data_IF_538051536199
#
_entry.id   IF_538051536199
#
_cell.length_a   1.000
_cell.length_b   1.000
_cell.length_c   1.000
_cell.angle_alpha   90.00
_cell.angle_beta   90.00
_cell.angle_gamma   90.00
#
_symmetry.space_group_name_H-M   'P 1'
#
loop_
_entity.id
_entity.type
_entity.pdbx_description
1 polymer ?
#
# COMPACT_ATOMS: atom_id res chain seq x y z
N UNK A 1 2.82 -31.98 -6.44
CA UNK A 1 3.13 -31.00 -6.53
C UNK A 1 4.65 -30.78 -6.16
N UNK A 2 5.75 -30.39 -6.81
CA UNK A 2 7.23 -29.85 -6.36
C UNK A 2 6.98 -29.48 -5.29
N UNK A 3 7.72 -30.06 -4.05
CA UNK A 3 7.71 -29.71 -2.97
C UNK A 3 8.86 -28.74 -2.60
N UNK A 4 8.33 -26.94 -2.06
CA UNK A 4 9.30 -26.12 -2.03
C UNK A 4 9.99 -26.02 -0.61
N UNK A 5 11.10 -26.17 0.15
CA UNK A 5 11.27 -26.21 1.71
C UNK A 5 10.92 -24.86 2.42
N UNK A 6 11.07 -25.13 3.66
CA UNK A 6 11.04 -24.13 4.55
C UNK A 6 12.38 -23.01 4.38
N UNK A 7 13.45 -24.01 4.23
CA UNK A 7 14.69 -23.56 3.65
C UNK A 7 14.87 -22.97 2.65
N UNK A 8 14.30 -22.86 1.82
CA UNK A 8 14.12 -21.91 0.44
C UNK A 8 13.52 -20.72 0.52
N UNK A 9 12.29 -20.58 0.98
CA UNK A 9 11.63 -19.34 1.46
C UNK A 9 12.64 -18.72 2.60
N UNK A 10 13.19 -19.21 3.40
CA UNK A 10 13.73 -18.43 4.21
C UNK A 10 15.32 -18.10 3.49
N UNK A 11 15.83 -18.57 2.88
CA UNK A 11 17.01 -18.36 1.82
C UNK A 11 16.40 -17.21 0.82
N UNK A 12 15.55 -17.42 0.14
CA UNK A 12 14.80 -16.12 -0.33
C UNK A 12 14.40 -15.23 0.35
N UNK A 13 14.11 -14.86 1.68
CA UNK A 13 13.33 -13.08 2.12
C UNK A 13 14.92 -13.19 2.73
N UNK A 14 15.45 -13.67 3.29
CA UNK A 14 16.97 -13.70 3.80
C UNK A 14 17.70 -12.74 2.70
N UNK A 15 17.41 -13.08 1.33
CA UNK A 15 18.36 -12.65 0.18
C UNK A 15 18.01 -10.96 -0.42
N UNK A 16 16.42 -11.21 -0.15
CA UNK A 16 15.74 -10.00 -0.40
C UNK A 16 15.81 -9.24 0.64
N UNK A 17 15.77 -9.16 1.78
CA UNK A 17 16.50 -8.63 2.96
C UNK A 17 17.40 -7.65 3.22
N UNK A 18 18.70 -8.57 2.23
CA UNK A 18 20.05 -7.97 3.03
C UNK A 18 19.95 -6.74 1.64
N UNK A 19 19.30 -6.60 0.76
CA UNK A 19 19.53 -5.48 -0.33
C UNK A 19 18.52 -4.50 -0.25
N UNK A 20 19.34 -3.25 0.52
CA UNK A 20 18.77 -2.13 1.05
C UNK A 20 18.11 -1.81 -0.48
N UNK A 21 16.49 -1.46 -0.35
CA UNK A 21 15.48 -0.65 -1.45
C UNK A 21 14.56 0.31 -0.89
N UNK A 22 15.13 1.62 0.08
CA UNK A 22 14.83 2.25 0.81
C UNK A 22 14.87 2.94 0.06
N UNK A 23 12.65 3.82 -0.31
CA UNK A 23 12.39 4.49 -1.00
C UNK A 23 12.95 5.75 -1.22
N UNK A 24 13.69 6.80 -2.30
CA UNK A 24 14.40 7.77 -2.00
C UNK A 24 13.22 8.88 -2.48
N UNK A 25 12.31 8.63 -2.42
CA UNK A 25 11.53 9.76 -2.40
C UNK A 25 10.75 9.62 -1.34
N UNK A 26 10.88 8.88 -0.49
CA UNK A 26 10.47 9.34 1.01
C UNK A 26 11.94 9.24 2.25
N UNK A 27 13.18 8.72 1.57
CA UNK A 27 14.30 9.33 2.09
C UNK A 27 15.03 9.85 1.42
N UNK A 28 15.69 10.84 1.36
CA UNK A 28 16.50 11.60 0.49
C UNK A 28 17.85 10.69 0.75
N UNK A 29 18.25 10.12 -0.39
CA UNK A 29 19.67 8.99 -0.58
C UNK A 29 19.49 7.86 -0.44
N UNK A 30 17.86 7.58 -0.25
CA UNK A 30 17.76 6.06 -0.06
C UNK A 30 18.24 5.39 -1.13
N UNK A 31 18.43 3.85 -1.17
CA UNK A 31 19.35 3.28 -2.02
C UNK A 31 18.56 2.83 -3.53
N UNK A 32 16.87 2.90 -3.07
CA UNK A 32 16.06 2.68 -4.70
C UNK A 32 16.06 0.85 -4.93
N UNK A 33 15.12 1.10 -5.60
CA UNK A 33 14.89 -0.69 -6.06
C UNK A 33 15.81 -1.08 -7.64
N UNK A 34 16.42 -0.81 -7.91
CA UNK A 34 17.41 -1.20 -9.23
C UNK A 34 18.18 -2.74 -8.50
N UNK A 35 18.61 -2.85 -7.00
CA UNK A 35 19.71 -4.18 -6.65
C UNK A 35 18.33 -5.08 -6.76
N UNK A 36 16.93 -4.88 -5.95
CA UNK A 36 16.46 -5.69 -5.48
C UNK A 36 15.40 -6.22 -6.79
N UNK A 37 15.51 -5.26 -7.73
CA UNK A 37 14.32 -5.30 -9.17
C UNK A 37 15.67 -6.32 -10.23
N UNK A 38 17.12 -6.64 -10.08
CA UNK A 38 17.59 -7.08 -10.37
C UNK A 38 17.88 -8.56 -10.07
N UNK A 39 17.72 -8.52 -8.81
CA UNK A 39 17.76 -9.65 -8.30
C UNK A 39 16.48 -10.28 -8.68
N UNK A 40 15.28 -9.86 -8.26
CA UNK A 40 14.44 -10.41 -8.64
C UNK A 40 13.83 -11.02 -10.25
N UNK A 41 14.31 -9.89 -11.47
CA UNK A 41 14.45 -10.45 -12.35
C UNK A 41 15.45 -11.63 -13.01
N UNK A 42 16.43 -11.48 -12.11
CA UNK A 42 16.99 -13.27 -11.90
C UNK A 42 16.41 -14.20 -11.73
N UNK A 43 15.90 -14.11 -10.45
CA UNK A 43 15.03 -15.19 -10.00
C UNK A 43 14.20 -15.73 -10.83
N UNK A 44 13.42 -14.75 -11.45
CA UNK A 44 12.17 -15.25 -12.29
C UNK A 44 12.84 -15.73 -13.66
N UNK A 45 13.84 -15.30 -14.32
CA UNK A 45 14.80 -16.46 -15.42
C UNK A 45 15.26 -17.47 -14.95
N UNK A 46 15.50 -17.56 -13.82
CA UNK A 46 16.27 -18.32 -13.51
C UNK A 46 15.13 -19.87 -12.96
N UNK A 47 13.94 -19.34 -12.97
CA UNK A 47 12.65 -20.26 -12.77
C UNK A 47 11.80 -20.52 -13.80
N UNK A 48 12.25 -19.96 -15.34
CA UNK A 48 12.24 -20.09 -16.35
C UNK A 48 11.44 -19.27 -17.16
N UNK A 49 10.65 -18.02 -16.48
CA UNK A 49 9.71 -16.87 -17.13
C UNK A 49 10.18 -16.36 -18.05
N UNK A 50 9.66 -15.77 -18.79
CA UNK A 50 10.16 -14.64 -19.45
C UNK A 50 10.19 -13.23 -18.43
N UNK A 51 11.51 -13.07 -18.46
CA UNK A 51 11.86 -11.62 -17.26
C UNK A 51 12.61 -10.46 -18.03
N UNK A 52 11.77 -9.14 -17.37
CA UNK A 52 12.67 -7.99 -18.11
C UNK A 52 12.86 -7.05 -17.03
N UNK A 53 13.56 -6.34 -16.97
CA UNK A 53 13.34 -4.77 -15.99
C UNK A 53 13.08 -3.49 -16.86
N UNK A 54 12.04 -2.78 -16.26
CA UNK A 54 12.10 -1.76 -16.76
C UNK A 54 11.64 -0.50 -15.79
N UNK A 55 12.92 0.80 -16.37
CA UNK A 55 12.91 1.54 -15.56
C UNK A 55 11.83 2.70 -15.67
N UNK A 56 10.81 2.94 -14.44
CA UNK A 56 9.84 3.56 -14.49
C UNK A 56 10.52 5.09 -14.10
N UNK A 57 11.32 5.41 -13.10
CA UNK A 57 11.95 6.86 -13.31
C UNK A 57 13.26 6.61 -12.59
N UNK A 58 14.51 8.05 -12.63
CA UNK A 58 15.82 7.54 -12.99
C UNK A 58 16.15 6.12 -11.73
N UNK A 59 16.66 5.68 -11.76
CA UNK A 59 17.19 4.29 -10.87
C UNK A 59 16.50 3.66 -10.30
N UNK A 60 15.10 3.84 -10.86
CA UNK A 60 13.72 3.29 -9.92
C UNK A 60 13.42 1.53 -10.93
N UNK A 61 12.94 0.99 -10.70
CA UNK A 61 13.10 -0.14 -11.59
C UNK A 61 11.64 -1.26 -11.12
N UNK A 62 10.84 -1.52 -12.10
CA UNK A 62 9.94 -2.88 -12.39
C UNK A 62 10.71 -4.17 -12.66
N UNK A 63 10.19 -5.15 -11.90
CA UNK A 63 11.30 -6.41 -12.28
C UNK A 63 9.54 -7.44 -12.80
N UNK A 64 9.60 -7.32 -14.19
CA UNK A 64 8.73 -8.30 -14.90
C UNK A 64 8.76 -9.58 -15.05
N UNK A 65 8.12 -10.57 -14.86
CA UNK A 65 8.30 -11.99 -15.21
C UNK A 65 6.88 -12.41 -15.83
N UNK A 66 6.87 -13.06 -16.82
CA UNK A 66 5.50 -13.87 -17.74
C UNK A 66 6.04 -15.39 -17.21
N UNK A 67 5.25 -16.45 -17.07
CA UNK A 67 5.02 -17.87 -17.38
C UNK A 67 3.94 -18.16 -18.14
N UNK A 68 4.69 -18.33 -19.01
CA UNK A 68 3.53 -18.46 -20.23
C UNK A 68 2.52 -20.06 -19.66
N UNK A 69 1.32 -19.46 -20.40
CA UNK A 69 0.47 -20.67 -20.31
C UNK A 69 0.68 -21.73 -22.08
N UNK A 70 -0.36 -22.50 -22.20
CA UNK A 70 -0.79 -23.00 -23.44
C UNK A 70 -1.77 -22.32 -24.22
N UNK A 71 -2.01 -21.35 -23.27
CA UNK A 71 -3.54 -20.89 -24.15
C UNK A 71 -4.87 -21.27 -23.89
N UNK A 72 -5.67 -20.60 -23.96
CA UNK A 72 -7.28 -20.75 -23.04
C UNK A 72 -7.88 -20.67 -21.77
N UNK A 73 -7.13 -20.07 -21.23
CA UNK A 73 -7.33 -20.24 -19.49
C UNK A 73 -7.18 -18.39 -19.45
N UNK A 74 -7.68 -18.12 -17.66
CA UNK A 74 -7.46 -17.02 -17.32
C UNK A 74 -6.15 -16.76 -17.09
N UNK A 75 -5.50 -15.44 -17.42
CA UNK A 75 -4.20 -14.89 -16.76
C UNK A 75 -3.93 -14.78 -15.12
N UNK A 76 -3.81 -14.90 -14.54
CA UNK A 76 -3.30 -14.11 -12.92
C UNK A 76 -1.80 -13.39 -12.80
N UNK A 77 -2.07 -12.20 -12.33
CA UNK A 77 -1.00 -11.56 -11.60
C UNK A 77 -0.58 -11.59 -10.21
N UNK A 78 0.65 -11.86 -9.97
CA UNK A 78 0.81 -12.07 -8.62
C UNK A 78 1.60 -10.38 -8.55
N UNK A 79 1.33 -9.48 -7.89
CA UNK A 79 2.04 -7.98 -7.56
C UNK A 79 2.55 -7.83 -6.04
N UNK A 80 3.46 -6.83 -5.77
CA UNK A 80 4.19 -6.65 -5.34
C UNK A 80 5.15 -5.67 -5.12
N UNK A 81 5.53 -4.65 -3.82
CA UNK A 81 6.68 -3.93 -3.77
C UNK A 81 7.87 -4.32 -3.80
N UNK A 82 8.96 -3.71 -4.45
CA UNK A 82 10.07 -3.77 -4.18
C UNK A 82 10.70 -2.94 -3.04
N UNK A 83 11.04 -1.86 -2.85
CA UNK A 83 10.82 -0.89 -2.20
C UNK A 83 10.29 -0.63 -0.51
N UNK A 84 11.06 -0.34 0.47
CA UNK A 84 10.81 0.00 1.73
C UNK A 84 10.76 1.89 2.25
N UNK A 85 10.02 1.90 3.43
CA UNK A 85 10.08 3.43 4.23
C UNK A 85 12.01 2.85 4.57
N UNK A 86 11.83 3.89 5.64
CA UNK A 86 13.15 4.66 5.83
C UNK A 86 13.45 3.13 7.22
N UNK A 87 14.60 3.67 7.68
CA UNK A 87 15.39 2.65 8.83
C UNK A 87 15.68 3.18 9.80
N UNK A 88 15.14 4.43 9.85
CA UNK A 88 15.91 5.07 11.51
C UNK A 88 15.31 4.50 12.67
N UNK A 89 16.45 4.17 13.65
CA UNK A 89 16.41 3.66 14.45
C UNK A 89 16.26 2.10 14.86
N UNK A 90 16.59 1.62 13.83
CA UNK A 90 16.85 -0.08 13.42
C UNK A 90 17.76 -0.12 13.53
N UNK A 91 18.51 -1.28 14.43
CA UNK A 91 19.72 -1.99 14.47
C UNK A 91 19.97 -2.65 12.96
N UNK A 92 20.87 -2.95 12.31
CA UNK A 92 21.45 -3.70 11.11
C UNK A 92 19.81 -3.90 10.50
N UNK A 93 19.57 -3.17 9.97
CA UNK A 93 18.29 -3.41 9.25
C UNK A 93 17.97 -3.93 8.17
N UNK A 94 19.37 -4.33 7.65
CA UNK A 94 19.64 -5.33 5.90
C UNK A 94 20.50 -6.35 6.35
N UNK A 95 20.89 -7.00 7.87
CA UNK A 95 21.69 -7.98 8.23
C UNK A 95 20.26 -8.97 8.70
N UNK A 96 19.74 -9.97 7.74
CA UNK A 96 18.66 -10.63 8.36
C UNK A 96 18.88 -11.90 9.42
N UNK A 97 18.34 -12.09 10.49
CA UNK A 97 18.53 -13.03 11.08
C UNK A 97 16.98 -13.95 11.17
N UNK A 98 17.27 -14.82 11.91
CA UNK A 98 16.39 -15.80 11.62
C UNK A 98 16.30 -16.35 13.24
N UNK A 99 15.38 -16.38 14.23
CA UNK A 99 15.04 -16.84 14.98
C UNK A 99 13.55 -17.65 15.59
N UNK A 100 13.28 -18.08 16.11
CA UNK A 100 11.99 -18.57 16.37
C UNK A 100 11.20 -18.93 15.22
N UNK A 101 11.86 -19.38 13.98
CA UNK A 101 10.65 -19.37 12.99
C UNK A 101 10.63 -18.27 12.27
N UNK A 102 11.07 -17.03 12.55
CA UNK A 102 10.94 -15.85 12.04
C UNK A 102 11.74 -14.92 11.65
N UNK A 103 11.97 -14.45 10.74
CA UNK A 103 13.05 -13.48 10.17
C UNK A 103 12.96 -12.39 10.18
N UNK A 104 14.20 -11.42 10.84
CA UNK A 104 13.98 -10.26 11.18
C UNK A 104 15.14 -9.24 10.25
N UNK A 105 14.46 -7.93 9.71
CA UNK A 105 14.80 -7.07 9.16
C UNK A 105 13.99 -6.46 8.15
N UNK A 106 14.51 -4.96 7.68
CA UNK A 106 13.56 -3.83 7.13
C UNK A 106 12.60 -4.66 5.99
N UNK A 107 11.85 -4.65 5.26
CA UNK A 107 11.02 -4.53 4.32
C UNK A 107 10.74 -6.58 4.78
N UNK A 108 11.20 -7.32 5.69
CA UNK A 108 10.68 -8.60 5.62
C UNK A 108 9.39 -9.00 5.77
N UNK A 109 8.10 -8.21 7.05
CA UNK A 109 7.05 -8.50 6.89
C UNK A 109 6.22 -7.18 5.40
N UNK A 110 6.76 -5.89 5.09
CA UNK A 110 6.13 -5.52 3.85
C UNK A 110 7.46 -4.81 2.90
N UNK A 111 7.35 -5.73 1.92
CA UNK A 111 6.58 -6.75 1.91
C UNK A 111 7.53 -7.93 1.02
N UNK A 112 8.81 -7.75 1.34
CA UNK A 112 9.66 -8.99 0.78
C UNK A 112 9.87 -10.24 1.24
N UNK A 113 8.82 -10.36 2.13
CA UNK A 113 8.02 -11.87 2.75
C UNK A 113 6.98 -12.15 1.56
N UNK A 114 5.98 -11.80 1.00
CA UNK A 114 5.17 -11.54 -0.15
C UNK A 114 6.10 -11.84 -1.70
N UNK A 115 7.16 -11.38 -1.67
CA UNK A 115 8.06 -11.07 -2.81
C UNK A 115 8.53 -12.70 -2.65
N UNK A 116 9.03 -13.46 -1.53
CA UNK A 116 9.69 -14.62 -1.69
C UNK A 116 8.43 -15.68 -1.43
N UNK A 117 7.00 -15.58 -1.33
CA UNK A 117 6.57 -15.86 -1.37
C UNK A 117 6.08 -16.32 -3.04
N UNK A 118 6.18 -15.00 -3.80
CA UNK A 118 5.62 -15.25 -5.15
C UNK A 118 6.90 -15.66 -5.73
N UNK A 119 8.24 -15.34 -5.71
CA UNK A 119 9.21 -16.23 -6.33
C UNK A 119 8.91 -17.83 -5.92
N UNK A 120 9.29 -18.28 -5.00
CA UNK A 120 8.36 -19.72 -4.55
C UNK A 120 7.36 -20.25 -5.20
N UNK A 121 6.49 -19.37 -5.20
CA UNK A 121 4.77 -20.20 -6.11
C UNK A 121 5.34 -20.40 -7.33
N UNK A 122 6.36 -19.11 -8.42
CA UNK A 122 6.57 -19.69 -9.88
C UNK A 122 7.62 -20.52 -9.88
N UNK A 123 8.15 -21.06 -8.81
CA UNK A 123 9.42 -22.15 -8.90
C UNK A 123 8.75 -23.31 -8.77
N UNK A 124 7.47 -23.22 -8.07
CA UNK A 124 6.36 -24.50 -8.26
C UNK A 124 5.81 -24.68 -9.51
N UNK A 125 4.91 -23.49 -9.78
CA UNK A 125 4.72 -23.81 -11.49
C UNK A 125 5.11 -24.14 -12.18
N UNK A 126 6.16 -23.38 -12.66
CA UNK A 126 7.49 -24.25 -13.46
C UNK A 126 7.96 -25.14 -13.95
N UNK A 127 8.01 -25.26 -12.41
CA UNK A 127 8.13 -27.44 -12.86
C UNK A 127 7.35 -27.92 -12.57
N UNK A 128 6.23 -27.41 -12.56
CA UNK A 128 4.74 -28.45 -12.43
C UNK A 128 3.80 -28.92 -13.93
N UNK A 129 3.34 -29.40 -14.39
CA UNK A 129 2.44 -29.46 -15.90
C UNK A 129 2.27 -27.87 -15.89
N UNK A 130 2.31 -27.52 -17.63
CA UNK A 130 1.82 -26.04 -18.01
C UNK A 130 0.79 -25.68 -17.80
N UNK A 131 0.40 -24.44 -17.72
CA UNK A 131 -0.70 -23.93 -17.30
C UNK A 131 -1.81 -23.32 -18.72
N UNK A 132 -3.02 -23.92 -18.36
CA UNK A 132 -3.64 -22.11 -20.06
C UNK A 132 -3.51 -21.36 -20.03
N UNK A 133 -3.88 -20.73 -19.29
CA UNK A 133 -3.32 -19.47 -18.66
C UNK A 133 -2.10 -18.90 -18.25
N UNK A 134 -1.91 -17.46 -18.61
CA UNK A 134 -0.45 -16.72 -18.32
C UNK A 134 -0.19 -16.47 -16.47
N UNK A 135 0.94 -16.89 -16.09
CA UNK A 135 1.03 -16.08 -14.48
C UNK A 135 2.05 -14.68 -15.05
N UNK A 136 1.80 -13.77 -14.70
CA UNK A 136 2.18 -12.58 -14.62
C UNK A 136 2.81 -11.86 -13.39
N UNK A 137 4.01 -11.86 -13.14
CA UNK A 137 4.97 -11.56 -11.80
C UNK A 137 5.14 -10.04 -12.08
N UNK A 138 4.70 -9.47 -11.25
CA UNK A 138 4.73 -7.57 -11.01
C UNK A 138 5.48 -7.17 -9.86
N UNK A 139 6.81 -7.22 -9.86
CA UNK A 139 7.59 -6.53 -8.69
C UNK A 139 7.88 -5.39 -8.92
N UNK A 140 7.11 -4.03 -8.24
CA UNK A 140 6.77 -3.14 -8.81
C UNK A 140 7.62 -1.95 -7.72
N UNK A 141 8.25 -1.25 -8.19
CA UNK A 141 8.80 0.23 -7.39
C UNK A 141 7.77 1.28 -6.84
N UNK A 142 8.44 2.03 -6.03
CA UNK A 142 7.38 3.47 -5.74
C UNK A 142 6.05 3.28 -4.71
N UNK A 143 5.57 1.65 -4.17
CA UNK A 143 4.45 1.65 -3.41
C UNK A 143 4.20 2.61 -2.34
N UNK A 144 5.33 2.70 -1.44
CA UNK A 144 5.47 3.29 -0.42
C UNK A 144 5.25 4.76 -0.47
N UNK A 145 4.85 5.17 -1.34
CA UNK A 145 4.89 6.79 -1.75
C UNK A 145 3.81 6.74 -2.90
N UNK A 146 3.98 6.91 -4.13
CA UNK A 146 3.28 7.54 -5.19
C UNK A 146 2.95 6.43 -6.16
N UNK A 147 3.31 5.01 -6.16
CA UNK A 147 2.80 3.51 -6.61
C UNK A 147 3.52 4.07 -8.44
N UNK A 148 4.73 4.93 -8.71
CA UNK A 148 5.37 4.93 -9.96
C UNK A 148 5.39 3.65 -10.55
N UNK A 149 5.57 2.67 -9.97
CA UNK A 149 6.12 1.46 -10.55
C UNK A 149 4.54 0.63 -11.08
N UNK A 150 3.43 0.72 -10.23
CA UNK A 150 2.40 -0.05 -10.53
C UNK A 150 1.65 0.94 -12.18
N UNK A 151 1.23 2.28 -11.85
CA UNK A 151 1.08 2.87 -12.66
C UNK A 151 1.57 2.84 -14.15
N UNK A 152 3.32 2.73 -14.36
CA UNK A 152 3.77 2.76 -15.22
C UNK A 152 3.88 1.15 -15.91
N UNK A 153 3.61 0.13 -15.09
CA UNK A 153 2.77 -1.21 -15.70
C UNK A 153 1.84 -1.20 -16.27
N UNK A 154 0.97 -0.33 -15.64
CA UNK A 154 -0.29 -0.30 -16.20
C UNK A 154 -0.60 0.62 -17.42
N UNK A 155 0.35 1.73 -17.46
CA UNK A 155 0.26 2.49 -18.80
C UNK A 155 1.24 1.72 -20.06
N UNK A 156 2.07 0.78 -20.10
CA UNK A 156 2.96 0.04 -20.49
C UNK A 156 1.92 -1.05 -21.13
N UNK A 157 0.38 -1.15 -20.92
CA UNK A 157 -0.24 -2.22 -20.91
C UNK A 157 -0.11 -3.73 -20.72
N UNK A 158 0.08 -3.76 -19.46
CA UNK A 158 0.17 -5.19 -18.75
C UNK A 158 -0.81 -5.20 -18.35
N UNK A 159 -1.51 -6.30 -18.41
CA UNK A 159 -2.76 -7.12 -17.63
C UNK A 159 -3.04 -8.21 -17.36
N UNK A 160 -3.98 -8.48 -16.64
CA UNK A 160 -4.18 -9.94 -15.90
C UNK A 160 -6.12 -9.88 -15.76
N UNK A 161 -6.55 -11.12 -15.97
CA UNK A 161 -7.80 -11.43 -15.85
C UNK A 161 -8.55 -11.04 -14.26
N UNK A 162 -6.79 -11.53 -13.43
CA UNK A 162 -7.37 -11.23 -12.32
C UNK A 162 -5.71 -10.95 -11.20
N UNK A 163 -5.90 -10.12 -9.88
CA UNK A 163 -4.38 -10.21 -9.39
C UNK A 163 -4.40 -10.60 -7.76
N UNK A 164 -3.58 -11.03 -7.43
CA UNK A 164 -3.13 -11.08 -6.09
C UNK A 164 -2.11 -10.30 -5.79
N UNK A 165 -2.37 -9.35 -4.57
CA UNK A 165 -1.50 -8.68 -4.11
C UNK A 165 -0.68 -8.88 -2.59
N UNK A 166 0.44 -9.69 -2.56
CA UNK A 166 0.88 -9.90 -1.91
C UNK A 166 1.56 -9.50 -0.39
N UNK A 167 1.02 -8.37 0.11
CA UNK A 167 0.68 -7.61 1.34
C UNK A 167 0.42 -8.61 2.44
N UNK A 168 1.23 -7.62 3.97
CA UNK A 168 1.41 -8.80 4.59
C UNK A 168 -0.32 -8.88 5.05
N UNK A 169 -1.16 -9.99 4.86
CA UNK A 169 -2.41 -10.02 5.75
C UNK A 169 -2.33 -11.59 6.77
N UNK A 170 -1.06 -11.62 6.82
CA UNK A 170 -1.44 -13.47 7.82
C UNK A 170 -2.22 -14.05 7.56
N UNK A 171 -2.42 -14.03 6.18
CA UNK A 171 -2.68 -15.33 4.97
C UNK A 171 -4.27 -15.41 5.48
N UNK A 172 -4.89 -14.10 5.96
CA UNK A 172 -6.78 -13.62 5.37
C UNK A 172 -6.42 -13.34 3.95
N UNK A 173 -7.51 -12.98 3.51
CA UNK A 173 -8.05 -13.09 2.30
C UNK A 173 -8.37 -11.94 2.62
N UNK A 174 -8.01 -10.46 2.08
CA UNK A 174 -8.39 -8.84 2.04
C UNK A 174 -9.17 -8.80 0.49
N UNK A 175 -10.31 -8.37 0.89
CA UNK A 175 -11.15 -8.07 -0.26
C UNK A 175 -11.40 -6.74 -0.61
N UNK A 176 -11.02 -6.10 1.06
CA UNK A 176 -11.23 -4.54 0.47
C UNK A 176 -10.42 -3.86 1.33
N UNK A 177 -9.66 -2.69 1.08
CA UNK A 177 -8.87 -1.40 2.01
C UNK A 177 -9.47 -0.21 1.61
N UNK A 178 -9.23 0.36 2.76
CA UNK A 178 -9.14 1.88 2.46
C UNK A 178 -8.48 2.68 1.87
N UNK A 179 -9.03 3.60 1.07
CA UNK A 179 -7.82 4.93 0.37
C UNK A 179 -7.98 5.95 1.39
N UNK A 180 -7.01 6.77 0.60
CA UNK A 180 -6.90 8.20 1.71
C UNK A 180 -6.80 8.88 0.78
N UNK A 181 -6.90 10.24 1.21
CA UNK A 181 -6.72 11.78 0.87
C UNK A 181 -6.07 12.16 1.71
N UNK A 182 -5.20 13.44 0.87
CA UNK A 182 -4.42 14.34 1.55
C UNK A 182 -4.98 15.85 1.53
N UNK A 183 -4.73 16.71 2.30
CA UNK A 183 -5.07 18.48 1.99
C UNK A 183 -4.06 19.04 2.73
N UNK A 184 -4.19 20.16 2.10
CA UNK A 184 -3.71 21.64 2.73
C UNK A 184 -4.99 22.72 3.43
N UNK A 185 -5.05 23.20 4.30
CA UNK A 185 -5.60 24.47 4.91
C UNK A 185 -5.09 24.93 5.39
N UNK A 186 -4.79 26.38 4.66
CA UNK A 186 -4.28 27.66 5.00
C UNK A 186 -4.99 28.62 5.21
N UNK A 187 -4.73 29.29 6.93
CA UNK A 187 -5.69 30.76 7.44
C UNK A 187 -4.68 31.58 7.45
N UNK A 188 -5.46 32.84 6.67
CA UNK A 188 -4.34 34.21 6.70
C UNK A 188 -4.97 34.98 7.22
N UNK A 189 -3.62 36.18 8.29
CA UNK A 189 -4.08 36.52 9.37
C UNK A 189 -3.49 38.06 8.84
N UNK A 190 -3.31 39.29 9.39
CA UNK A 190 -2.17 40.32 9.97
C UNK A 190 -1.57 40.20 10.51
N UNK A 191 -0.20 40.85 10.35
CA UNK A 191 1.05 41.03 11.02
C UNK A 191 0.70 42.49 12.01
N UNK A 192 0.72 42.12 13.45
CA UNK A 192 0.72 43.11 14.36
C UNK A 192 1.89 43.15 15.46
N UNK A 193 2.26 44.39 15.90
CA UNK A 193 2.38 44.14 17.19
C UNK A 193 1.53 43.75 17.76
N UNK A 194 1.94 42.73 19.36
CA UNK A 194 0.89 41.89 20.18
C UNK A 194 0.36 43.18 21.09
N UNK A 195 0.72 44.58 21.26
CA UNK A 195 -0.03 45.40 22.30
C UNK A 195 -1.16 46.05 21.03
N UNK A 196 -1.44 45.93 19.50
CA UNK A 196 -2.33 46.85 19.18
C UNK A 196 -3.06 45.69 18.09
N UNK A 197 -3.93 45.21 19.23
CA UNK A 197 -4.72 43.95 18.63
C UNK A 197 -6.00 44.70 17.44
N UNK A 198 -6.04 45.77 17.48
CA UNK A 198 -6.94 46.85 16.47
C UNK A 198 -6.34 46.20 15.04
N UNK A 199 -4.86 46.58 15.17
CA UNK A 199 -4.05 46.56 13.67
C UNK A 199 -3.98 44.72 13.30
N UNK A 200 -3.98 43.93 14.07
CA UNK A 200 -3.54 42.86 13.93
C UNK A 200 -4.65 41.74 13.29
N UNK A 201 -4.75 40.61 12.78
CA UNK A 201 -5.58 39.83 12.67
C UNK A 201 -4.97 38.37 12.57
N UNK A 202 -5.34 37.43 13.84
CA UNK A 202 -4.56 36.04 14.37
C UNK A 202 -4.97 34.71 12.86
N UNK A 203 -4.26 34.42 12.39
CA UNK A 203 -3.91 33.41 11.32
C UNK A 203 -3.98 32.09 12.37
N UNK A 204 -3.51 31.86 13.45
CA UNK A 204 -3.38 30.51 14.22
C UNK A 204 -4.58 30.75 15.24
N UNK A 205 -5.64 31.67 15.75
CA UNK A 205 -6.96 31.69 16.30
C UNK A 205 -7.71 30.96 15.26
N UNK A 206 -7.46 31.82 13.76
CA UNK A 206 -8.52 31.53 12.48
C UNK A 206 -8.31 29.57 12.62
N UNK A 207 -7.52 29.44 12.35
CA UNK A 207 -7.18 28.08 12.33
C UNK A 207 -7.67 26.99 13.74
N UNK A 208 -7.73 27.58 14.81
CA UNK A 208 -8.65 26.74 15.81
C UNK A 208 -10.09 26.65 15.52
N UNK A 209 -10.59 27.85 14.78
CA UNK A 209 -12.04 27.20 14.11
C UNK A 209 -11.90 26.25 13.10
N UNK A 210 -11.16 25.86 12.01
CA UNK A 210 -10.94 25.34 11.14
C UNK A 210 -10.78 23.46 11.91
N UNK A 211 -9.71 23.75 12.99
CA UNK A 211 -9.80 22.18 13.90
C UNK A 211 -10.82 21.81 14.16
N UNK A 212 -11.65 22.84 15.14
CA UNK A 212 -13.15 22.34 15.33
C UNK A 212 -14.00 21.85 14.41
N UNK A 213 -14.22 22.05 13.12
CA UNK A 213 -14.78 21.93 12.03
C UNK A 213 -14.19 20.07 11.58
N UNK A 214 -12.79 20.34 11.58
CA UNK A 214 -12.55 18.66 11.47
C UNK A 214 -12.63 17.84 12.46
N UNK A 215 -12.57 18.27 13.88
CA UNK A 215 -13.37 17.54 15.17
C UNK A 215 -15.20 16.99 14.86
N UNK A 216 -15.41 18.10 14.61
CA UNK A 216 -16.99 17.74 14.23
C UNK A 216 -17.17 16.66 13.03
N UNK A 217 -16.30 16.81 11.53
CA UNK A 217 -16.28 15.97 10.32
C UNK A 217 -15.79 14.70 11.18
N UNK A 218 -14.84 14.93 11.57
CA UNK A 218 -14.64 13.09 12.58
C UNK A 218 -15.52 12.62 13.38
N UNK A 219 -16.32 13.33 14.00
CA UNK A 219 -17.57 12.63 14.49
C UNK A 219 -19.21 12.16 13.77
N UNK A 220 -18.87 13.07 12.59
CA UNK A 220 -20.30 12.96 12.00
C UNK A 220 -19.67 11.38 11.04
N UNK A 221 -18.38 11.48 10.82
CA UNK A 221 -18.05 10.25 10.42
C UNK A 221 -17.87 8.77 10.77
N UNK A 222 -18.03 8.77 12.04
CA UNK A 222 -18.06 7.71 12.89
C UNK A 222 -19.21 7.25 13.19
N UNK A 223 -19.88 8.30 12.95
CA UNK A 223 -22.01 8.30 13.37
C UNK A 223 -22.53 8.04 11.71
N UNK A 224 -21.62 7.76 10.64
CA UNK A 224 -22.46 7.04 9.35
C UNK A 224 -22.70 5.63 9.55
N UNK A 225 -23.05 5.34 8.71
CA UNK A 225 -23.30 3.61 9.17
C UNK A 225 -21.94 2.79 8.23
N UNK A 226 -21.23 2.17 9.32
CA UNK A 226 -19.63 2.14 8.79
C UNK A 226 -20.05 0.88 7.49
N UNK A 227 -19.00 0.83 6.98
CA UNK A 227 -18.43 -0.30 6.04
C UNK A 227 -18.20 -1.75 6.73
N UNK A 228 -19.11 -2.45 6.44
CA UNK A 228 -19.47 -3.61 6.72
C UNK A 228 -18.39 -4.54 7.38
N UNK A 229 -16.35 -4.67 6.50
CA UNK A 229 -15.45 -5.02 6.64
C UNK A 229 -14.62 -4.06 7.38
N UNK A 230 -14.44 -2.65 6.60
CA UNK A 230 -13.36 -1.74 6.92
C UNK A 230 -13.99 -0.54 8.23
N UNK A 231 -15.49 -0.95 8.72
CA UNK A 231 -15.56 0.46 9.26
C UNK A 231 -16.10 1.38 8.78
N UNK A 232 -15.81 2.64 10.06
CA UNK A 232 -15.71 3.90 9.47
C UNK A 232 -14.71 5.23 8.59
N UNK A 233 -15.04 5.73 7.35
CA UNK A 233 -13.58 6.86 7.08
C UNK A 233 -13.54 7.42 8.34
N UNK A 234 -11.96 8.18 8.42
CA UNK A 234 -11.51 8.86 9.42
C UNK A 234 -11.02 10.03 8.63
N UNK A 235 -10.43 11.02 9.29
CA UNK A 235 -9.95 12.32 9.34
C UNK A 235 -9.27 13.03 10.73
N UNK A 236 -7.44 13.04 10.61
CA UNK A 236 -6.88 13.36 11.29
C UNK A 236 -6.11 15.08 10.80
N UNK A 237 -5.81 15.78 11.47
CA UNK A 237 -4.43 17.21 11.56
C UNK A 237 -3.52 15.87 11.66
N UNK A 238 -2.33 15.81 10.50
CA UNK A 238 -1.29 15.66 10.48
C UNK A 238 -0.59 16.45 11.18
N UNK A 239 -0.07 17.49 10.50
CA UNK A 239 1.13 18.70 10.94
C UNK A 239 0.30 20.04 10.70
N UNK A 240 1.01 21.12 11.88
CA UNK A 240 0.41 22.34 11.72
C UNK A 240 1.89 23.07 12.07
N UNK A 241 2.10 24.08 11.64
CA UNK A 241 3.37 25.40 10.87
C UNK A 241 1.99 26.77 11.35
N UNK A 242 2.77 27.62 12.21
CA UNK A 242 2.16 29.08 12.20
C UNK A 242 2.71 29.91 13.02
N UNK A 243 2.90 31.49 12.84
CA UNK A 243 3.48 32.52 13.50
C UNK A 243 5.32 32.58 12.94
N UNK A 244 5.60 33.36 13.81
CA UNK A 244 6.87 33.71 13.76
C UNK A 244 7.62 34.09 15.25
N UNK A 245 7.07 34.74 15.93
CA UNK A 245 7.86 35.21 17.19
C UNK A 245 6.67 35.49 18.28
N UNK A 246 6.76 35.75 19.03
CA UNK A 246 6.03 35.83 20.73
C UNK A 246 5.01 37.40 20.66
N UNK A 247 6.29 38.15 20.35
CA UNK A 247 5.39 39.26 20.54
C UNK A 247 4.21 39.95 19.17
N UNK A 248 4.22 39.00 18.04
CA UNK A 248 3.68 39.41 16.84
C UNK A 248 2.31 38.88 16.73
N UNK A 249 1.27 39.59 16.45
CA UNK A 249 0.06 38.56 15.56
C UNK A 249 0.01 37.74 14.32
N UNK A 250 0.00 36.22 14.19
CA UNK A 250 1.25 35.33 13.04
C UNK A 250 0.09 35.86 11.98
N UNK A 251 0.74 36.19 11.09
CA UNK A 251 -0.09 36.49 9.63
C UNK A 251 -0.09 35.31 8.33
N UNK A 252 -0.03 34.00 9.04
CA UNK A 252 -0.32 32.76 8.17
C UNK A 252 -0.34 31.65 9.11
N UNK A 253 -1.14 30.50 9.05
CA UNK A 253 -1.00 29.56 9.67
C UNK A 253 -1.09 28.40 9.20
N UNK A 254 -0.54 27.26 8.40
CA UNK A 254 -0.75 25.96 7.89
C UNK A 254 -1.25 24.52 8.34
N UNK A 255 -2.00 24.17 8.12
CA UNK A 255 -2.43 22.61 8.47
C UNK A 255 -2.64 21.59 7.31
N UNK A 256 -1.83 20.48 7.59
CA UNK A 256 -1.92 19.23 6.46
C UNK A 256 -2.99 18.59 7.19
N UNK A 257 -4.08 17.58 6.29
CA UNK A 257 -4.80 17.02 6.73
C UNK A 257 -4.93 15.22 5.86
N UNK A 258 -4.75 14.68 6.36
CA UNK A 258 -5.55 12.94 6.06
C UNK A 258 -6.81 12.41 6.53
N UNK A 259 -7.29 11.99 5.51
CA UNK A 259 -8.89 11.18 4.90
C UNK A 259 -8.81 9.73 4.96
N UNK A 260 -9.46 9.20 6.08
CA UNK A 260 -9.24 8.09 5.32
C UNK A 260 -10.37 7.34 4.69
N UNK A 261 -10.59 6.77 3.05
CA UNK A 261 -11.83 7.17 2.40
C UNK A 261 -12.49 5.84 2.51
N UNK A 262 -12.92 5.31 2.39
CA UNK A 262 -14.43 3.59 2.52
C UNK A 262 -14.51 3.38 0.98
N UNK A 263 -14.80 2.65 0.33
CA UNK A 263 -15.93 1.92 -0.93
C UNK A 263 -16.50 2.79 -0.68
N UNK A 264 -16.92 3.73 -2.10
CA UNK A 264 -18.47 4.57 -2.19
C UNK A 264 -17.26 5.92 -1.95
N UNK A 265 -16.26 6.06 -1.71
CA UNK A 265 -15.57 7.58 -1.10
C UNK A 265 -14.88 8.01 -2.06
N UNK A 266 -14.37 9.22 -2.69
CA UNK A 266 -13.44 9.50 -3.15
C UNK A 266 -12.94 10.90 -3.23
N UNK A 267 -11.69 11.11 -3.65
CA UNK A 267 -11.02 12.65 -3.88
C UNK A 267 -12.07 13.69 -4.40
N UNK A 268 -13.03 13.60 -4.42
CA UNK A 268 -14.28 14.73 -4.76
C UNK A 268 -15.21 14.67 -3.34
N UNK A 269 -15.08 13.78 -2.92
CA UNK A 269 -15.96 13.77 -1.58
C UNK A 269 -15.40 14.26 -0.27
N UNK A 270 -13.66 14.10 -0.17
CA UNK A 270 -13.09 15.01 0.65
C UNK A 270 -12.89 16.40 0.57
N UNK A 271 -12.77 16.91 -1.35
CA UNK A 271 -12.93 17.91 -1.85
C UNK A 271 -14.51 18.61 -1.10
N UNK A 272 -15.47 18.33 -1.16
CA UNK A 272 -16.79 18.64 -0.82
C UNK A 272 -16.70 18.93 0.64
N UNK A 273 -15.92 17.95 1.59
CA UNK A 273 -16.08 18.07 3.00
C UNK A 273 -15.60 19.04 3.43
N UNK A 274 -14.28 19.34 2.81
CA UNK A 274 -13.42 20.93 3.11
C UNK A 274 -14.16 22.36 2.36
N UNK A 275 -14.77 21.97 1.65
CA UNK A 275 -15.38 23.27 1.35
C UNK A 275 -16.54 23.74 2.19
N UNK A 276 -17.12 22.74 2.76
CA UNK A 276 -17.92 22.93 3.76
C UNK A 276 -17.48 23.78 5.35
N UNK A 277 -16.51 22.94 5.65
CA UNK A 277 -15.35 23.14 6.32
C UNK A 277 -15.17 25.10 6.53
N UNK A 278 -14.81 25.25 4.97
CA UNK A 278 -14.19 26.45 4.78
C UNK A 278 -15.67 27.34 4.56
N UNK A 279 -16.67 26.98 4.43
CA UNK A 279 -17.88 27.41 4.30
C UNK A 279 -18.29 28.17 5.98
N UNK A 280 -18.31 26.93 6.73
CA UNK A 280 -18.68 27.26 8.59
C UNK A 280 -17.97 28.20 8.74
N UNK A 281 -16.78 27.89 8.42
CA UNK A 281 -15.59 28.78 9.18
C UNK A 281 -15.74 30.73 8.43
N UNK A 282 -16.04 30.73 7.51
CA UNK A 282 -16.10 32.21 6.72
C UNK A 282 -17.63 32.12 7.14
N UNK A 283 -18.54 31.62 7.79
CA UNK A 283 -19.75 31.93 8.21
C UNK A 283 -19.89 32.49 9.40
N UNK A 284 -18.53 31.89 10.54
CA UNK A 284 -18.46 32.40 11.80
C UNK A 284 -17.83 33.94 11.79
N UNK A 285 -16.93 34.20 10.97
CA UNK A 285 -15.99 34.94 10.71
C UNK A 285 -15.55 35.48 9.45
N UNK A 286 -16.62 36.56 8.33
CA UNK A 286 -16.33 36.59 7.12
C UNK A 286 -14.40 37.59 7.19
N UNK A 287 -14.28 37.84 8.57
CA UNK A 287 -12.54 38.80 8.04
C UNK A 287 -11.44 37.70 8.22
N UNK A 288 -12.08 36.24 8.58
CA UNK A 288 -10.81 34.84 8.55
C UNK A 288 -10.45 34.46 7.49
N UNK A 289 -9.61 34.56 6.43
CA UNK A 289 -9.45 34.15 5.16
C UNK A 289 -9.58 32.73 5.43
N UNK A 290 -9.79 31.62 4.38
CA UNK A 290 -9.64 30.46 4.86
C UNK A 290 -9.44 29.54 3.32
N UNK A 291 -8.04 28.97 2.82
CA UNK A 291 -8.40 28.21 1.58
C UNK A 291 -8.05 26.76 1.96
N UNK A 292 -8.50 25.93 1.45
CA UNK A 292 -8.20 24.51 1.49
C UNK A 292 -7.92 24.19 0.31
N UNK A 293 -6.82 23.70 -0.43
CA UNK A 293 -6.42 22.87 -1.50
C UNK A 293 -6.01 21.42 -0.97
N UNK A 294 -7.10 20.84 -1.73
CA UNK A 294 -7.34 19.21 -2.15
C UNK A 294 -5.68 18.77 -2.66
N UNK A 295 -4.95 17.91 -2.37
CA UNK A 295 -3.53 17.32 -2.63
C UNK A 295 -4.48 16.34 -3.26
N UNK A 296 -2.99 14.63 -3.32
CA UNK A 296 -3.36 13.79 -3.32
C UNK A 296 -4.52 12.93 -2.94
N UNK A 297 -5.02 12.01 -3.77
CA UNK A 297 -5.98 10.75 -3.45
C UNK A 297 -5.19 9.50 -3.75
N UNK A 298 -5.38 8.68 -3.21
CA UNK A 298 -6.10 7.08 -4.05
C UNK A 298 -7.45 6.57 -3.02
N UNK A 299 -7.64 6.08 -4.31
CA UNK A 299 -9.17 4.94 -4.01
C UNK A 299 -8.81 3.78 -3.20
N UNK A 300 -10.27 3.75 -2.45
CA UNK A 300 -10.54 2.35 -1.92
C UNK A 300 -10.16 1.26 -2.70
N UNK A 301 -10.26 -0.19 -2.24
CA UNK A 301 -10.56 -1.43 -2.72
C UNK A 301 -11.97 -1.88 -2.07
N UNK A 302 -12.73 -2.60 -3.22
CA UNK A 302 -13.29 -3.52 -2.88
C UNK A 302 -13.21 -4.24 -4.00
N UNK A 303 -13.29 -5.63 -3.70
CA UNK A 303 -13.26 -7.16 -4.66
C UNK A 303 -14.70 -7.60 -3.83
N UNK A 304 -15.79 -7.54 -5.18
CA UNK A 304 -16.93 -7.97 -4.53
C UNK A 304 -16.37 -9.91 -4.47
N UNK A 305 -17.10 -10.78 -3.22
CA UNK A 305 -16.75 -12.32 -2.81
C UNK A 305 -16.85 -13.16 -3.65
N UNK A 306 -17.82 -12.58 -4.50
CA UNK A 306 -18.35 -13.62 -5.44
C UNK A 306 -17.64 -13.65 -6.86
N UNK A 307 -16.65 -12.59 -6.67
CA UNK A 307 -15.39 -12.95 -8.10
C UNK A 307 -14.70 -14.09 -7.99
N UNK A 308 -14.63 -14.78 -9.31
CA UNK A 308 -14.04 -16.13 -9.24
C UNK A 308 -12.26 -15.93 -8.71
N UNK A 309 -11.69 -15.01 -8.99
CA UNK A 309 -10.32 -15.15 -7.44
C UNK A 309 -10.40 -14.87 -6.21
N UNK A 310 -11.76 -14.33 -6.03
CA UNK A 310 -11.63 -14.62 -4.41
C UNK A 310 -11.81 -16.27 -4.24
N UNK A 311 -13.00 -16.58 -4.55
CA UNK A 311 -13.18 -17.68 -4.76
C UNK A 311 -12.34 -19.23 -5.11
N UNK A 312 -11.38 -18.83 -5.75
CA UNK A 312 -10.20 -20.30 -6.39
C UNK A 312 -9.32 -19.77 -5.40
N UNK A 313 -9.07 -18.48 -4.42
CA UNK A 313 -7.59 -18.41 -3.37
C UNK A 313 -8.78 -18.98 -2.28
N UNK A 314 -9.93 -18.68 -2.11
CA UNK A 314 -10.25 -19.04 -0.74
C UNK A 314 -10.45 -21.26 -0.55
N UNK A 315 -10.78 -21.23 -1.66
CA UNK A 315 -10.71 -23.06 -2.02
C UNK A 315 -9.43 -23.34 -2.38
N UNK A 316 -8.55 -22.79 -2.61
CA UNK A 316 -7.09 -22.77 -2.74
C UNK A 316 -6.24 -23.07 -1.35
N UNK A 317 -6.22 -21.89 -0.20
CA UNK A 317 -6.05 -21.25 1.06
C UNK A 317 -6.79 -22.75 1.86
N UNK A 318 -8.29 -23.28 1.82
CA UNK A 318 -8.74 -24.20 2.65
C UNK A 318 -8.14 -25.87 2.23
N UNK A 319 -7.75 -25.96 0.53
CA UNK A 319 -6.83 -26.85 0.53
C UNK A 319 -5.82 -27.29 1.12
N UNK A 320 -4.76 -26.03 0.89
CA UNK A 320 -3.50 -25.87 1.25
C UNK A 320 -3.25 -25.91 3.22
N UNK A 321 -4.16 -25.59 4.00
CA UNK A 321 -4.16 -25.23 5.53
C UNK A 321 -4.82 -26.43 5.90
N UNK A 322 -5.92 -26.74 5.06
CA UNK A 322 -7.41 -27.79 6.20
C UNK A 322 -8.34 -26.92 6.84
N UNK A 323 -8.40 -25.82 6.67
CA UNK A 323 -8.72 -25.03 7.30
C UNK A 323 -9.53 -23.57 6.16
N UNK A 324 -10.91 -23.25 6.89
CA UNK A 324 -11.97 -22.41 5.79
C UNK A 324 -10.87 -21.18 6.12
N UNK A 325 -10.65 -20.22 4.90
CA UNK A 325 -9.86 -19.23 5.11
C UNK A 325 -11.10 -17.93 6.13
N UNK A 326 -10.17 -16.78 6.57
CA UNK A 326 -10.72 -15.85 6.90
C UNK A 326 -10.85 -14.88 5.86
N UNK A 327 -12.27 -14.34 5.14
CA UNK A 327 -12.36 -13.35 4.45
C UNK A 327 -12.50 -11.92 5.15
N UNK A 328 -11.55 -10.98 5.14
CA UNK A 328 -11.39 -10.20 5.90
C UNK A 328 -10.87 -8.43 4.75
N UNK A 329 -10.61 -7.37 5.34
CA UNK A 329 -10.15 -6.31 4.77
C UNK A 329 -8.88 -6.11 5.80
N UNK A 330 -8.04 -4.56 4.91
CA UNK A 330 -6.93 -3.93 5.52
C UNK A 330 -7.84 -2.61 5.93
N UNK A 331 -6.72 -2.09 6.81
CA UNK A 331 -7.19 -0.33 7.22
C UNK A 331 -5.78 0.14 6.10
N UNK A 332 -5.07 -0.24 6.22
CA UNK A 332 -3.77 0.15 4.80
C UNK A 332 -4.35 0.50 3.69
N UNK A 333 -3.71 0.96 2.18
CA UNK A 333 -3.59 1.25 1.40
C UNK A 333 -2.77 0.44 0.30
N UNK A 334 -2.80 -0.27 -0.68
CA UNK A 334 -2.13 -0.62 -1.70
C UNK A 334 -2.30 -0.67 -2.79
N UNK A 335 -1.26 -0.76 -3.95
CA UNK A 335 -1.27 -0.88 -4.88
C UNK A 335 -2.52 -1.75 -5.85
N UNK A 336 -3.28 -2.58 -5.48
CA UNK A 336 -4.29 -3.30 -5.26
C UNK A 336 -5.80 -2.37 -6.13
N UNK A 337 -5.56 -1.14 -5.71
CA UNK A 337 -6.74 -0.24 -5.93
C UNK A 337 -6.67 0.41 -7.41
N UNK A 338 -5.10 0.75 -7.40
CA UNK A 338 -4.93 0.51 -8.78
C UNK A 338 -4.93 -0.27 -9.75
N UNK A 339 -4.81 -1.25 -9.76
CA UNK A 339 -5.23 -2.83 -10.42
C UNK A 339 -6.60 -2.70 -10.93
N UNK A 340 -7.37 -2.68 -9.72
CA UNK A 340 -8.79 -2.80 -9.75
C UNK A 340 -9.21 -1.42 -10.69
N UNK A 341 -9.01 -0.32 -10.39
CA UNK A 341 -9.35 0.84 -11.18
C UNK A 341 -9.03 0.73 -12.81
N UNK A 342 -7.73 -0.03 -13.29
CA UNK A 342 -7.38 -0.74 -14.44
C UNK A 342 -8.24 -1.71 -14.89
N UNK A 343 -9.55 -2.17 -14.21
CA UNK A 343 -10.53 -3.25 -14.77
C UNK A 343 -9.92 -5.02 -13.93
N UNK A 344 -8.62 -4.49 -13.27
CA UNK A 344 -8.32 -5.91 -12.75
C UNK A 344 -8.86 -6.55 -11.43
N UNK A 345 -9.73 -7.55 -11.08
CA UNK A 345 -10.04 -7.59 -10.12
C UNK A 345 -9.33 -8.22 -9.45
N UNK A 346 -8.96 -7.42 -8.37
CA UNK A 346 -7.65 -7.61 -7.14
C UNK A 346 -8.21 -8.09 -5.90
N UNK A 347 -7.17 -8.84 -5.29
CA UNK A 347 -7.42 -9.55 -3.83
C UNK A 347 -5.70 -9.36 -2.57
N UNK A 348 -5.61 -9.38 -1.67
CA UNK A 348 -4.41 -9.42 -0.93
C UNK A 348 -4.77 -10.73 -0.08
N UNK A 349 -3.50 -11.01 0.08
CA UNK A 349 -3.11 -12.25 0.27
C UNK A 349 -1.73 -12.81 0.58
N UNK A 350 -1.14 -12.33 1.99
CA UNK A 350 0.32 -12.67 2.19
C UNK A 350 0.81 -13.07 3.68
N UNK A 351 2.07 -13.72 3.94
CA UNK A 351 2.52 -13.90 5.08
C UNK A 351 2.56 -13.06 6.28
N UNK A 352 1.99 -13.83 7.55
CA UNK A 352 1.77 -12.84 8.98
C UNK A 352 3.21 -12.55 9.54
N UNK A 353 3.25 -11.47 10.16
CA UNK A 353 4.34 -10.87 11.02
C UNK A 353 4.42 -9.70 11.69
N UNK A 354 5.11 -8.97 12.03
CA UNK A 354 4.84 -8.11 12.88
C UNK A 354 6.23 -6.62 12.67
N UNK A 355 5.30 -5.33 12.58
CA UNK A 355 6.46 -4.17 12.66
C UNK A 355 6.16 -3.30 11.35
N UNK A 356 4.96 -3.03 10.81
CA UNK A 356 4.73 -2.53 9.93
C UNK A 356 5.59 -0.95 9.91
N UNK A 357 6.25 -0.38 9.09
CA UNK A 357 6.94 0.84 9.41
C UNK A 357 7.67 0.97 10.75
N UNK A 358 8.01 -0.29 11.60
CA UNK A 358 8.53 0.08 12.57
C UNK A 358 9.58 -0.02 12.82
N UNK A 359 10.87 0.28 14.38
CA UNK A 359 12.04 -0.52 13.88
C UNK A 359 12.33 -1.79 14.65
N UNK A 360 11.36 -2.96 15.04
CA UNK A 360 11.32 -4.10 14.98
C UNK A 360 10.20 -4.45 13.60
N UNK A 361 10.80 -4.69 12.62
CA UNK A 361 10.09 -5.91 11.96
C UNK A 361 10.53 -7.42 11.61
N UNK A 362 9.39 -7.76 11.50
CA UNK A 362 10.16 -9.75 11.06
C UNK A 362 8.63 -9.98 10.29
N UNK A 363 8.87 -10.99 9.49
CA UNK A 363 7.79 -11.98 8.85
C UNK A 363 7.73 -13.48 9.31
N UNK A 364 7.05 -14.23 9.49
CA UNK A 364 6.76 -15.78 9.92
C UNK A 364 7.25 -16.32 8.85
N UNK A 365 8.17 -17.08 8.89
CA UNK A 365 8.90 -18.02 8.07
C UNK A 365 7.72 -19.38 7.41
N UNK A 366 6.80 -20.09 8.52
CA UNK A 366 6.07 -20.86 7.94
C UNK A 366 4.67 -20.58 6.93
N UNK A 367 4.85 -18.74 7.13
CA UNK A 367 3.29 -18.07 6.92
C UNK A 367 4.18 -17.89 5.28
N UNK A 368 5.24 -17.69 5.28
CA UNK A 368 5.94 -17.53 3.72
C UNK A 368 5.89 -18.56 2.71
N UNK A 369 6.18 -19.81 3.69
CA UNK A 369 5.58 -20.65 2.96
C UNK A 369 4.44 -21.34 2.12
N UNK A 370 3.66 -21.12 3.17
CA UNK A 370 2.00 -21.40 3.36
C UNK A 370 1.84 -20.46 2.26
N UNK A 371 1.49 -19.39 2.05
CA UNK A 371 1.40 -18.15 0.96
C UNK A 371 1.90 -18.71 -0.47
N UNK A 372 2.94 -19.19 -0.31
CA UNK A 372 3.45 -19.66 -1.64
C UNK A 372 2.94 -20.96 -2.50
N UNK A 373 2.40 -21.92 -1.09
CA UNK A 373 1.84 -23.33 -1.89
C UNK A 373 0.43 -22.57 -1.95
N UNK A 374 -0.47 -21.74 -1.57
CA UNK A 374 -1.96 -21.37 -1.68
C UNK A 374 -1.52 -20.46 -3.15
N UNK A 375 -0.88 -19.96 -3.21
CA UNK A 375 -0.34 -18.84 -4.59
C UNK A 375 -0.83 -19.75 -5.49
N UNK A 376 0.41 -20.77 -5.29
CA UNK A 376 0.76 -21.61 -6.72
C UNK A 376 -0.31 -22.44 -6.98
N UNK A 377 -1.23 -22.90 -5.68
CA UNK A 377 -2.62 -23.59 -5.71
C UNK A 377 -3.56 -22.87 -6.77
N UNK A 378 -3.92 -21.98 -6.15
CA UNK A 378 -4.54 -20.70 -6.57
C UNK A 378 -4.52 -20.29 -8.30
N UNK A 379 -3.15 -20.09 -8.57
CA UNK A 379 -2.92 -19.87 -10.28
C UNK A 379 -2.98 -21.12 -10.89
N UNK A 380 -2.85 -22.30 -10.45
CA UNK A 380 -3.40 -23.80 -11.11
C UNK A 380 -4.78 -23.49 -11.65
N UNK A 381 -5.88 -23.71 -10.71
CA UNK A 381 -7.10 -23.67 -10.73
C UNK A 381 -7.76 -22.25 -11.48
N UNK A 382 -7.17 -21.27 -11.36
CA UNK A 382 -7.63 -19.91 -12.10
C UNK A 382 -7.07 -19.64 -13.55
N UNK A 383 -5.75 -20.17 -13.58
CA UNK A 383 -5.85 -20.62 -15.25
C UNK A 383 -5.99 -21.86 -15.85
N UNK A 384 -6.39 -22.56 -15.40
CA UNK A 384 -7.55 -23.64 -15.87
C UNK A 384 -8.57 -23.18 -16.42
N UNK A 385 -9.21 -22.41 -15.84
CA UNK A 385 -10.81 -21.86 -16.34
C UNK A 385 -10.60 -21.04 -17.38
#
# INVERSE_FOLDING_TARGET
MPIISLETVTRLVAELVRLDSVNPSLVPGGAGEEKIARFVAECLGHAGLESSLHEVACGRFNAIGRLRGSGGGHSLMLNGHLDTVGVAGMEQPFAPRVENGRLYGRGAQDMKGGLAATLAAVQILAQGPPLRGDVVVAAVADEEYQSAGTRALLAQGVRADAAIVLEPTGLEIATAHKGFAWAEVETFGRAAHGSRPEDGLDAIVCMGHVLMEIEALQRNLAARAPHPQLGSGSVHASLISGGQELSSYPAHCTLSLERRLVPGEDGSTFAAELEEIVAKVAAHDSRLPVLATPGYWAQPLETPRDRSIVRQLAASAERITGREPVLGAQSFWTDAALLAEAGIPSVLFGPGGTGLHSTLEYVNLPDVLTCAQVVAECARSFCET
#
